data_IF_732919248232
#
_entry.id   IF_732919248232
#
_cell.length_a   1.000
_cell.length_b   1.000
_cell.length_c   1.000
_cell.angle_alpha   90.00
_cell.angle_beta   90.00
_cell.angle_gamma   90.00
#
_symmetry.space_group_name_H-M   'P 1'
#
loop_
_entity.id
_entity.type
_entity.pdbx_description
1 polymer ?
#
# COMPACT_ATOMS: atom_id res chain seq x y z
N UNK A 1 7.89 16.68 9.13
CA UNK A 1 8.66 15.34 9.40
C UNK A 1 9.42 15.25 10.91
N UNK A 2 9.36 14.41 11.91
CA UNK A 2 10.33 13.85 12.64
C UNK A 2 11.89 14.07 12.68
N UNK A 3 12.52 14.69 13.42
CA UNK A 3 14.16 14.79 13.39
C UNK A 3 14.73 13.08 13.16
N UNK A 4 14.00 12.44 14.00
CA UNK A 4 14.76 10.71 13.69
C UNK A 4 14.05 10.21 12.79
N UNK A 5 13.27 10.67 12.38
CA UNK A 5 13.15 9.96 10.64
C UNK A 5 14.37 10.51 9.46
N UNK A 6 14.24 11.92 9.48
CA UNK A 6 15.37 12.22 8.78
C UNK A 6 16.90 12.04 9.24
N UNK A 7 16.99 11.83 10.51
CA UNK A 7 18.73 11.21 10.67
C UNK A 7 18.69 9.73 10.46
N UNK A 8 17.88 8.69 10.53
CA UNK A 8 17.76 7.24 10.04
C UNK A 8 17.77 7.79 8.70
N UNK A 9 17.35 8.50 7.95
CA UNK A 9 17.29 8.23 6.02
C UNK A 9 18.92 8.49 5.90
N UNK A 10 19.03 9.53 6.04
CA UNK A 10 20.51 10.46 6.17
C UNK A 10 21.73 9.17 6.33
N UNK A 11 21.66 8.78 7.42
CA UNK A 11 22.50 7.60 7.97
C UNK A 11 22.66 6.37 6.79
N UNK A 12 21.43 5.84 6.37
CA UNK A 12 21.02 4.58 5.61
C UNK A 12 21.72 4.77 4.73
N UNK A 13 23.04 5.84 3.85
CA UNK A 13 23.34 5.23 2.22
C UNK A 13 24.37 4.78 2.66
N UNK A 14 24.90 4.80 4.62
CA UNK A 14 26.35 4.65 5.24
C UNK A 14 26.06 3.07 5.28
N UNK A 15 25.18 2.64 5.58
CA UNK A 15 24.95 1.38 5.77
C UNK A 15 25.79 -0.15 5.04
N UNK A 16 27.42 -0.18 6.12
CA UNK A 16 28.27 -1.44 5.57
C UNK A 16 27.58 -2.85 5.84
N UNK A 17 27.07 -3.01 6.54
CA UNK A 17 26.92 -4.91 7.02
C UNK A 17 25.49 -5.13 7.09
N UNK A 18 25.66 -6.36 6.92
CA UNK A 18 24.07 -7.13 7.06
C UNK A 18 23.72 -7.01 8.01
N UNK A 19 24.58 -6.73 9.24
CA UNK A 19 23.96 -6.06 10.69
C UNK A 19 23.09 -5.54 10.71
N UNK A 20 24.09 -4.86 10.45
CA UNK A 20 23.54 -2.94 10.48
C UNK A 20 22.27 -3.01 9.83
N UNK A 21 22.20 -2.98 8.62
CA UNK A 21 20.80 -3.44 7.82
C UNK A 21 19.36 -3.77 8.50
N UNK A 22 19.97 -4.95 9.35
CA UNK A 22 18.94 -5.65 10.23
C UNK A 22 18.46 -4.63 11.27
N UNK A 23 19.82 -4.24 12.00
CA UNK A 23 19.11 -2.72 12.91
C UNK A 23 18.41 -1.33 12.29
N UNK A 24 18.77 -1.15 10.79
CA UNK A 24 18.37 -0.08 10.42
C UNK A 24 16.27 -0.22 10.28
N UNK A 25 16.05 -1.64 9.69
CA UNK A 25 14.58 -1.87 9.29
C UNK A 25 13.84 -2.09 10.63
N UNK A 26 15.02 -2.93 11.73
CA UNK A 26 14.16 -2.88 13.10
C UNK A 26 13.47 -1.24 13.12
N UNK A 27 14.45 -0.34 13.75
CA UNK A 27 15.03 0.71 14.12
C UNK A 27 13.65 1.68 13.25
N UNK A 28 13.46 1.46 11.90
CA UNK A 28 12.56 1.83 10.47
C UNK A 28 10.83 1.64 11.47
N UNK A 29 11.04 0.54 11.57
CA UNK A 29 9.71 0.21 11.88
C UNK A 29 9.00 0.97 13.34
N UNK A 30 10.04 0.40 14.23
CA UNK A 30 9.69 1.41 15.37
C UNK A 30 9.52 3.09 15.29
N UNK A 31 10.44 3.87 14.75
CA UNK A 31 10.08 5.10 14.67
C UNK A 31 9.27 5.75 13.43
N UNK A 32 8.68 4.90 12.36
CA UNK A 32 7.65 5.02 12.04
C UNK A 32 5.65 4.48 13.20
N UNK A 33 6.08 3.67 13.74
CA UNK A 33 4.95 3.35 15.15
C UNK A 33 4.85 4.38 15.65
N UNK A 34 6.24 4.97 15.76
CA UNK A 34 6.26 6.51 17.06
C UNK A 34 5.60 7.49 16.14
N UNK A 35 6.44 7.79 15.19
CA UNK A 35 5.53 8.67 14.45
C UNK A 35 3.92 9.27 14.27
N UNK A 36 3.37 7.17 13.33
CA UNK A 36 1.70 7.72 13.99
C UNK A 36 0.73 7.62 14.95
N UNK A 37 2.07 7.60 16.02
CA UNK A 37 1.37 7.55 17.67
C UNK A 37 1.43 8.85 18.03
N UNK A 38 1.96 9.90 17.67
CA UNK A 38 2.38 11.57 17.50
C UNK A 38 1.66 12.02 16.60
N UNK A 39 0.74 11.20 15.97
CA UNK A 39 -0.26 11.94 14.22
C UNK A 39 0.43 11.99 13.33
N UNK A 40 1.75 12.02 12.77
CA UNK A 40 2.38 12.21 11.50
C UNK A 40 1.68 11.52 10.61
N UNK A 41 0.89 12.57 9.27
CA UNK A 41 0.38 11.37 8.13
C UNK A 41 0.83 10.06 8.00
N UNK A 42 0.02 9.42 7.48
CA UNK A 42 0.61 7.84 7.13
C UNK A 42 1.15 8.12 5.07
N UNK A 43 0.80 8.58 4.79
CA UNK A 43 1.26 9.33 3.57
C UNK A 43 2.71 9.44 3.76
N UNK A 44 2.83 10.93 4.88
CA UNK A 44 4.40 11.16 5.03
C UNK A 44 4.97 9.90 5.77
N UNK A 45 4.68 8.76 6.65
CA UNK A 45 5.45 7.66 6.67
C UNK A 45 5.64 6.54 5.73
N UNK A 46 4.74 6.73 4.99
CA UNK A 46 4.75 5.77 3.71
C UNK A 46 5.88 6.63 2.77
N UNK A 47 5.88 7.70 2.33
CA UNK A 47 6.87 8.20 1.42
C UNK A 47 8.62 7.85 1.82
N UNK A 48 8.54 8.61 3.43
CA UNK A 48 9.74 8.22 4.26
C UNK A 48 10.14 6.73 4.49
N UNK A 49 9.49 5.60 4.71
CA UNK A 49 9.65 4.40 4.69
C UNK A 49 10.17 3.85 3.06
N UNK A 50 9.18 4.30 2.03
CA UNK A 50 10.29 3.54 0.59
C UNK A 50 11.09 4.50 0.52
N UNK A 51 11.37 5.46 0.58
CA UNK A 51 13.15 6.05 0.87
C UNK A 51 13.81 5.37 1.04
N UNK A 52 13.67 5.04 2.51
CA UNK A 52 14.81 4.66 3.57
C UNK A 52 14.76 3.17 3.03
N UNK A 53 13.88 2.30 2.62
CA UNK A 53 13.86 0.96 1.92
C UNK A 53 14.88 1.42 0.41
N UNK A 54 14.74 2.10 -0.14
CA UNK A 54 15.38 2.22 -1.66
C UNK A 54 16.75 2.61 -1.58
N UNK A 55 17.27 3.37 -0.16
CA UNK A 55 18.31 3.77 0.36
C UNK A 55 19.73 2.47 0.89
N UNK A 56 18.47 1.93 1.74
CA UNK A 56 19.24 0.59 2.13
C UNK A 56 19.33 -0.34 0.83
N UNK A 57 18.60 -0.63 0.14
CA UNK A 57 19.04 -1.33 -1.21
C UNK A 57 20.02 -0.94 -1.53
N UNK A 58 20.41 -0.11 -1.83
CA UNK A 58 21.48 0.84 -2.85
C UNK A 58 22.38 0.93 -1.60
N UNK A 59 22.61 0.42 -0.53
CA UNK A 59 23.93 0.59 0.56
C UNK A 59 25.09 -0.63 0.30
N UNK A 60 26.30 -0.17 0.48
CA UNK A 60 27.13 -0.93 0.72
C UNK A 60 26.85 -2.40 1.48
N UNK A 61 26.47 -2.59 2.02
CA UNK A 61 25.86 -3.55 2.65
C UNK A 61 25.11 -5.00 1.75
N UNK A 62 25.25 -4.00 0.68
CA UNK A 62 24.31 -5.50 -0.90
C UNK A 62 25.20 -4.74 -1.92
N UNK A 63 26.11 -4.31 -2.02
CA UNK A 63 26.46 -4.07 -2.62
C UNK A 63 27.19 -5.29 -3.82
N UNK A 64 27.95 -6.36 -3.29
CA UNK A 64 28.04 -7.92 -3.74
C UNK A 64 26.54 -8.28 -4.21
N UNK A 65 26.04 -7.94 -3.93
CA UNK A 65 24.69 -8.58 -4.53
C UNK A 65 24.07 -8.05 -6.00
N UNK A 66 23.62 -8.76 -6.95
CA UNK A 66 22.85 -7.60 -7.94
C UNK A 66 22.11 -7.10 -7.69
N UNK A 67 21.85 -5.85 -8.22
CA UNK A 67 20.78 -4.74 -7.87
C UNK A 67 19.27 -5.10 -8.31
N UNK A 68 18.52 -4.93 -7.27
CA UNK A 68 17.24 -5.61 -7.53
C UNK A 68 16.57 -3.83 -7.88
N UNK A 69 15.39 -3.97 -8.88
CA UNK A 69 14.47 -2.76 -9.18
C UNK A 69 13.10 -3.11 -8.28
N UNK A 70 13.38 -2.02 -7.69
CA UNK A 70 11.54 -1.24 -6.68
C UNK A 70 10.44 -1.61 -8.06
N UNK A 71 9.32 -2.31 -7.37
CA UNK A 71 7.98 -1.81 -8.39
C UNK A 71 6.93 -1.91 -7.37
N UNK A 72 5.98 -1.80 -7.46
CA UNK A 72 4.77 -1.52 -6.67
C UNK A 72 4.82 -0.21 -6.21
N UNK A 73 4.06 -0.48 -4.77
CA UNK A 73 3.82 0.69 -3.62
C UNK A 73 5.37 1.00 -3.08
N UNK A 74 6.51 0.47 -3.28
CA UNK A 74 7.58 0.57 -2.90
C UNK A 74 8.15 1.53 -3.76
N UNK A 75 8.04 1.14 -5.66
CA UNK A 75 8.05 2.24 -6.20
C UNK A 75 7.73 3.55 -6.41
N UNK A 76 6.28 3.53 -6.14
CA UNK A 76 5.85 4.52 -6.54
C UNK A 76 6.05 5.74 -4.66
N UNK A 77 7.05 4.87 -3.76
CA UNK A 77 6.83 5.48 -2.39
C UNK A 77 5.48 5.87 -1.26
N UNK A 78 4.88 4.72 -1.74
CA UNK A 78 3.35 4.85 -0.85
C UNK A 78 3.79 3.50 -0.01
N UNK A 79 4.72 2.76 0.13
CA UNK A 79 4.82 1.72 0.82
C UNK A 79 4.92 1.86 2.41
N UNK A 80 4.02 1.23 3.00
CA UNK A 80 4.14 0.96 4.70
C UNK A 80 4.78 -0.42 4.94
N UNK A 81 5.05 -0.59 6.27
CA UNK A 81 5.90 -2.04 6.79
C UNK A 81 5.42 -2.71 6.73
N UNK A 82 3.93 -2.94 6.30
CA UNK A 82 2.69 -3.73 6.28
C UNK A 82 2.77 -4.36 4.93
N UNK A 83 3.20 -3.32 3.67
CA UNK A 83 2.55 -3.31 2.58
C UNK A 83 3.93 -4.60 2.04
N UNK A 84 3.63 -5.00 0.93
CA UNK A 84 4.49 -6.10 0.34
C UNK A 84 5.47 -5.28 -0.51
N UNK A 85 6.86 -5.59 -0.26
CA UNK A 85 7.86 -4.73 -0.56
C UNK A 85 8.32 -5.48 -1.49
N UNK A 86 7.85 -5.13 -3.04
CA UNK A 86 8.10 -6.22 -4.54
C UNK A 86 9.22 -5.02 -5.14
N UNK A 87 9.74 -6.39 -5.87
CA UNK A 87 10.90 -5.84 -6.58
C UNK A 87 11.13 -6.80 -7.38
N UNK A 88 11.98 -6.56 -8.91
CA UNK A 88 12.35 -7.34 -9.53
C UNK A 88 14.08 -8.02 -9.52
N UNK A 89 14.30 -9.07 -9.51
CA UNK A 89 15.58 -9.83 -8.78
C UNK A 89 15.90 -10.48 -10.20
N UNK A 90 17.30 -10.38 -10.73
CA UNK A 90 17.81 -10.99 -11.66
C UNK A 90 18.11 -12.67 -11.17
N UNK A 91 18.11 -12.93 -10.18
CA UNK A 91 18.04 -14.13 -9.32
C UNK A 91 17.01 -14.28 -8.26
N UNK A 92 16.79 -15.44 -8.58
CA UNK A 92 15.10 -15.68 -7.50
C UNK A 92 15.60 -17.25 -6.58
N UNK A 93 15.53 -17.01 -5.23
CA UNK A 93 15.27 -15.88 -4.26
C UNK A 93 16.68 -15.04 -4.23
N UNK A 94 16.36 -13.82 -4.17
CA UNK A 94 17.43 -12.24 -3.67
C UNK A 94 18.13 -12.55 -2.83
N UNK A 95 18.87 -12.26 -2.24
CA UNK A 95 19.48 -12.14 -0.87
C UNK A 95 18.33 -11.09 0.17
N UNK A 96 18.38 -9.73 -0.90
CA UNK A 96 17.67 -8.90 -0.32
C UNK A 96 15.94 -9.05 0.30
N UNK A 97 15.50 -10.15 -0.41
CA UNK A 97 14.13 -10.21 -0.19
C UNK A 97 14.29 -11.16 1.62
N UNK A 98 15.15 -11.76 1.35
CA UNK A 98 15.81 -12.35 3.06
C UNK A 98 16.21 -11.47 4.77
N UNK A 99 15.71 -10.20 4.41
CA UNK A 99 16.03 -8.92 5.16
C UNK A 99 14.96 -7.89 5.16
N UNK A 100 13.25 -8.20 4.47
CA UNK A 100 12.32 -7.54 5.12
C UNK A 100 11.58 -8.31 5.11
N UNK A 101 10.49 -8.73 6.46
CA UNK A 101 9.73 -9.21 6.37
C UNK A 101 8.40 -9.81 5.30
N UNK A 102 7.92 -8.57 4.93
CA UNK A 102 7.52 -8.04 3.71
C UNK A 102 7.95 -8.39 1.80
N UNK A 103 9.22 -8.25 1.94
CA UNK A 103 10.19 -8.37 0.84
C UNK A 103 9.76 -9.46 0.10
N UNK A 104 9.57 -9.58 -1.19
CA UNK A 104 9.27 -10.22 -2.25
C UNK A 104 10.00 -9.59 -3.88
N UNK A 105 10.47 -10.92 -4.14
CA UNK A 105 11.11 -11.09 -5.62
C UNK A 105 10.33 -11.16 -6.94
N UNK A 106 9.92 -10.74 -7.41
CA UNK A 106 9.64 -10.93 -9.30
C UNK A 106 10.52 -11.11 -9.80
N UNK A 107 9.91 -12.46 -10.66
CA UNK A 107 11.04 -12.73 -12.07
C UNK A 107 10.98 -11.53 -13.50
N UNK A 108 10.11 -11.04 -12.96
CA UNK A 108 9.99 -10.15 -14.41
C UNK A 108 9.16 -8.70 -14.15
N UNK A 109 10.16 -7.82 -14.67
CA UNK A 109 8.51 -6.47 -14.41
C UNK A 109 7.18 -6.62 -14.61
N UNK A 110 6.10 -6.64 -13.80
CA UNK A 110 4.41 -6.47 -14.10
C UNK A 110 4.43 -6.04 -15.52
N UNK A 111 3.83 -6.08 -16.11
CA UNK A 111 2.91 -5.51 -17.45
C UNK A 111 2.14 -4.31 -16.82
N UNK A 112 2.43 -3.18 -17.83
CA UNK A 112 1.45 -1.78 -16.93
C UNK A 112 -0.16 -2.22 -17.14
N UNK A 113 -0.62 -2.38 -16.09
CA UNK A 113 -2.11 -2.56 -15.59
C UNK A 113 -2.92 -1.69 -17.23
N UNK A 114 -3.69 -2.87 -17.67
CA UNK A 114 -4.99 -2.09 -18.80
C UNK A 114 -6.10 -1.65 -17.97
N UNK A 115 -6.36 -0.55 -18.60
CA UNK A 115 -7.94 -0.14 -18.01
C UNK A 115 -9.05 -1.10 -17.13
N UNK A 116 -8.93 -1.86 -18.46
CA UNK A 116 -10.09 -2.86 -17.95
C UNK A 116 -9.59 -4.15 -16.48
N UNK A 117 -8.39 -4.59 -16.49
CA UNK A 117 -8.20 -4.70 -15.84
C UNK A 117 -8.61 -4.25 -14.05
N UNK A 118 -8.07 -2.74 -14.06
CA UNK A 118 -8.11 -1.82 -12.84
C UNK A 118 -9.34 -1.68 -12.68
N UNK A 119 -10.39 -1.86 -13.67
CA UNK A 119 -12.11 -1.51 -13.68
C UNK A 119 -12.82 -2.81 -12.51
N UNK A 120 -12.22 -3.84 -13.00
CA UNK A 120 -12.43 -5.16 -12.93
C UNK A 120 -12.37 -5.11 -11.43
N UNK A 121 -10.96 -4.40 -10.82
CA UNK A 121 -10.51 -4.29 -9.16
C UNK A 121 -11.60 -3.89 -8.30
N UNK A 122 -13.35 -3.54 -8.35
CA UNK A 122 -13.86 -3.14 -7.78
C UNK A 122 -13.69 -3.59 -6.38
N UNK A 123 -13.88 -2.47 -5.41
CA UNK A 123 -14.11 -3.17 -3.84
C UNK A 123 -15.24 -3.51 -3.98
N UNK A 124 -15.23 -5.31 -3.01
CA UNK A 124 -16.71 -5.52 -2.94
C UNK A 124 -17.60 -4.34 -2.35
N UNK A 125 -18.72 -4.83 -2.75
CA UNK A 125 -20.43 -3.91 -2.04
C UNK A 125 -20.11 -4.46 -0.40
N UNK A 126 -19.92 -3.52 0.36
CA UNK A 126 -20.75 -3.61 1.20
C UNK A 126 -21.85 -4.78 1.54
N UNK A 127 -22.00 -5.70 1.63
CA UNK A 127 -23.21 -6.51 1.58
C UNK A 127 -23.76 -6.27 2.68
N UNK A 128 -25.09 -6.34 2.53
CA UNK A 128 -26.15 -6.05 4.07
C UNK A 128 -27.34 -7.10 4.11
N UNK A 129 -26.62 -7.75 5.33
CA UNK A 129 -28.11 -9.00 5.70
C UNK A 129 -28.83 -8.52 7.19
N UNK A 130 -30.39 -8.57 6.51
CA UNK A 130 -31.61 -8.35 7.29
C UNK A 130 -31.10 -6.47 7.30
N UNK A 131 -30.89 -6.08 6.75
CA UNK A 131 -30.91 -4.48 6.33
C UNK A 131 -29.27 -3.72 7.20
N UNK A 132 -28.70 -4.85 7.43
CA UNK A 132 -27.31 -4.83 8.93
C UNK A 132 -25.96 -4.81 7.85
N UNK A 133 -24.56 -4.21 8.08
CA UNK A 133 -23.76 -4.76 7.19
C UNK A 133 -23.15 -5.82 7.78
N UNK A 134 -22.94 -6.59 6.58
CA UNK A 134 -22.23 -8.19 6.66
C UNK A 134 -21.25 -7.84 7.68
N UNK A 135 -21.50 -8.29 8.31
CA UNK A 135 -19.79 -8.14 9.57
C UNK A 135 -18.75 -9.28 9.48
N UNK A 136 -19.35 -10.66 8.88
CA UNK A 136 -18.24 -11.47 8.37
C UNK A 136 -17.17 -11.48 7.22
N UNK A 137 -18.14 -10.23 6.56
CA UNK A 137 -17.49 -9.86 5.26
C UNK A 137 -15.66 -9.97 5.50
N UNK A 138 -15.02 -10.35 4.81
CA UNK A 138 -13.79 -10.20 5.04
C UNK A 138 -13.32 -8.66 4.44
N UNK A 139 -12.24 -7.90 5.34
CA UNK A 139 -11.69 -6.89 4.54
C UNK A 139 -10.17 -6.75 4.71
N UNK A 140 -9.82 -6.49 3.73
CA UNK A 140 -8.34 -6.03 3.57
C UNK A 140 -8.17 -4.38 2.64
N UNK A 141 -7.11 -3.59 3.64
CA UNK A 141 -7.06 -2.47 2.96
C UNK A 141 -6.72 -2.44 1.61
N UNK A 142 -5.94 -2.85 1.27
CA UNK A 142 -4.73 -3.00 0.36
C UNK A 142 -5.49 -3.99 -0.58
N UNK A 143 -6.41 -4.87 -0.52
CA UNK A 143 -6.93 -5.71 -1.74
C UNK A 143 -7.79 -4.58 -2.29
N UNK A 144 -8.92 -4.23 -1.02
CA UNK A 144 -10.23 -3.77 -1.46
C UNK A 144 -10.33 -1.93 -1.33
N UNK A 145 -9.21 -1.24 -1.09
CA UNK A 145 -8.75 0.16 -1.46
C UNK A 145 -7.55 0.64 -2.13
N UNK A 146 -6.07 0.02 -2.01
CA UNK A 146 -5.30 0.90 -2.11
C UNK A 146 -4.96 0.07 -3.20
N UNK A 147 -4.69 -1.01 -3.58
CA UNK A 147 -4.59 -1.82 -4.79
C UNK A 147 -5.35 -1.22 -6.01
N UNK A 148 -6.48 -1.45 -5.76
CA UNK A 148 -7.24 -0.97 -6.76
C UNK A 148 -7.64 0.86 -7.06
N UNK A 149 -7.26 2.06 -6.03
CA UNK A 149 -7.04 3.16 -6.55
C UNK A 149 -5.41 3.18 -6.66
N UNK A 150 -4.76 2.47 -6.52
CA UNK A 150 -3.04 2.11 -7.25
C UNK A 150 -2.92 2.01 -8.82
N UNK A 151 -4.01 0.99 -9.57
CA UNK A 151 -3.89 0.57 -10.83
C UNK A 151 -4.66 1.75 -11.44
N UNK A 152 -6.09 2.21 -10.86
CA UNK A 152 -6.53 3.01 -11.77
C UNK A 152 -6.08 4.21 -12.05
N UNK A 153 -5.47 4.72 -10.73
CA UNK A 153 -4.52 5.71 -11.35
C UNK A 153 -3.42 5.76 -12.27
N UNK A 154 -2.65 4.28 -11.92
CA UNK A 154 -1.83 4.38 -13.79
C UNK A 154 -2.18 4.17 -14.70
N UNK A 155 -3.45 3.66 -15.14
CA UNK A 155 -4.02 3.06 -16.02
C UNK A 155 -5.06 4.17 -16.76
N UNK A 156 -5.84 5.18 -15.80
CA UNK A 156 -6.44 6.24 -16.10
C UNK A 156 -5.89 7.62 -16.58
N UNK A 157 -5.62 7.54 -17.79
CA UNK A 157 -4.81 8.46 -18.36
C UNK A 157 -5.39 10.32 -18.64
N UNK A 158 -7.50 9.84 -18.05
CA UNK A 158 -7.87 10.97 -18.50
C UNK A 158 -9.13 11.44 -17.28
N UNK A 159 -8.55 11.12 -15.62
CA UNK A 159 -10.04 10.83 -15.12
C UNK A 159 -10.58 12.96 -14.83
N UNK A 160 -11.43 12.85 -14.84
CA UNK A 160 -12.11 14.17 -14.43
C UNK A 160 -11.53 14.72 -12.93
N UNK A 161 -11.94 16.01 -12.84
CA UNK A 161 -11.07 16.35 -11.52
C UNK A 161 -11.88 15.93 -10.20
N UNK A 162 -13.23 15.89 -10.43
CA UNK A 162 -13.56 15.39 -8.87
C UNK A 162 -13.22 13.88 -8.90
N UNK A 163 -13.04 13.17 -10.00
CA UNK A 163 -13.06 12.00 -10.14
C UNK A 163 -11.62 11.72 -9.39
N UNK A 164 -10.53 12.17 -9.90
CA UNK A 164 -9.27 12.55 -9.23
C UNK A 164 -9.41 12.86 -7.62
N UNK A 165 -10.01 13.73 -7.23
CA UNK A 165 -10.11 14.34 -5.74
C UNK A 165 -10.87 13.40 -4.72
N UNK A 166 -12.01 12.56 -5.63
CA UNK A 166 -12.97 11.20 -5.11
C UNK A 166 -11.99 10.34 -4.70
N UNK A 167 -10.91 9.56 -5.72
CA UNK A 167 -10.23 8.90 -5.99
C UNK A 167 -8.60 9.21 -5.34
N UNK A 168 -8.30 10.21 -4.46
CA UNK A 168 -7.22 10.55 -3.67
C UNK A 168 -7.82 10.55 -2.32
N UNK A 169 -8.87 11.11 -2.06
CA UNK A 169 -9.77 10.86 -0.96
C UNK A 169 -9.78 9.62 -0.26
N UNK A 170 -10.36 8.68 -1.22
CA UNK A 170 -10.14 7.42 -0.64
C UNK A 170 -9.11 6.44 -0.67
N UNK A 171 -7.78 6.76 -1.80
CA UNK A 171 -6.50 6.41 -1.57
C UNK A 171 -6.10 7.11 0.34
N UNK A 172 -5.90 8.17 0.64
CA UNK A 172 -5.27 8.93 1.79
C UNK A 172 -6.14 7.98 2.58
N UNK A 173 -7.46 7.72 2.84
CA UNK A 173 -8.44 7.00 4.12
C UNK A 173 -7.93 5.57 4.20
N UNK A 174 -7.64 5.07 2.74
CA UNK A 174 -6.84 3.52 3.10
C UNK A 174 -5.49 3.75 3.38
N UNK A 175 -4.99 4.57 2.78
CA UNK A 175 -3.39 4.79 4.23
C UNK A 175 -3.44 4.83 4.93
N UNK A 176 -3.79 5.86 5.94
CA UNK A 176 -4.45 6.15 6.97
C UNK A 176 -5.01 4.92 8.05
N UNK A 177 -5.84 3.82 7.86
CA UNK A 177 -7.07 2.72 7.86
C UNK A 177 -5.74 1.72 8.15
N UNK A 178 -4.93 1.40 6.63
CA UNK A 178 -3.77 0.96 7.43
C UNK A 178 -2.85 0.57 7.69
N UNK A 179 -2.33 2.41 7.81
CA UNK A 179 -0.56 2.62 8.91
C UNK A 179 -1.59 2.47 10.63
N UNK A 180 -2.72 3.04 10.90
CA UNK A 180 -2.80 2.49 12.28
C UNK A 180 -3.25 0.98 12.69
N UNK A 181 -3.94 0.38 11.72
CA UNK A 181 -4.14 -0.86 11.73
C UNK A 181 -2.67 -1.78 11.98
N UNK A 182 -1.36 -1.59 11.43
CA UNK A 182 -0.34 -1.96 11.32
C UNK A 182 0.27 -1.12 12.67
N UNK A 183 0.38 -0.09 13.68
CA UNK A 183 0.57 0.23 14.56
C UNK A 183 -0.20 -0.27 15.46
N UNK A 184 -1.57 -0.47 15.71
CA UNK A 184 -2.28 -1.03 16.38
C UNK A 184 -1.79 -2.73 16.01
N UNK A 185 -0.84 -3.01 15.52
CA UNK A 185 -0.96 -4.40 15.82
C UNK A 185 -2.14 -5.39 15.17
N UNK A 186 -2.72 -5.26 14.47
CA UNK A 186 -3.88 -5.42 13.93
C UNK A 186 -3.23 -6.44 12.76
N UNK A 187 -4.12 -7.61 12.05
CA UNK A 187 -3.52 -8.03 11.13
C UNK A 187 -3.87 -7.14 9.62
N UNK A 188 -3.49 -7.51 8.45
CA UNK A 188 -3.39 -7.53 7.85
C UNK A 188 -5.47 -7.19 7.04
N UNK A 189 -5.46 -8.70 7.03
CA UNK A 189 -6.88 -9.05 6.94
C UNK A 189 -7.97 -9.97 8.11
N UNK A 190 -8.91 -9.40 7.63
CA UNK A 190 -9.75 -9.58 9.38
C UNK A 190 -11.39 -9.82 9.11
N UNK A 191 -11.96 -10.49 9.38
CA UNK A 191 -13.62 -10.32 8.90
C UNK A 191 -14.27 -8.61 9.60
N UNK A 192 -15.21 -7.92 9.47
CA UNK A 192 -15.79 -6.55 9.37
C UNK A 192 -16.10 -6.75 11.06
N UNK A 193 -16.57 -7.10 11.75
CA UNK A 193 -16.86 -7.17 13.19
C UNK A 193 -15.62 -6.74 13.86
N UNK A 194 -14.56 -7.17 13.51
CA UNK A 194 -13.07 -6.80 14.27
C UNK A 194 -12.62 -5.72 13.89
N UNK A 195 -13.03 -4.58 12.92
CA UNK A 195 -12.25 -3.91 13.02
C UNK A 195 -13.37 -2.49 13.71
N UNK A 196 -12.65 -1.78 14.33
CA UNK A 196 -13.27 -0.99 15.04
C UNK A 196 -14.53 0.36 14.40
N UNK A 197 -15.26 0.41 15.27
CA UNK A 197 -16.82 0.92 13.99
C UNK A 197 -16.24 1.90 13.42
N UNK A 198 -15.55 3.55 14.03
CA UNK A 198 -14.79 4.45 13.24
C UNK A 198 -14.22 3.80 12.01
N UNK A 199 -13.11 3.00 11.84
CA UNK A 199 -12.54 2.66 11.35
C UNK A 199 -13.46 1.65 9.90
N UNK A 200 -14.05 1.15 10.17
CA UNK A 200 -15.41 0.31 9.65
C UNK A 200 -16.28 1.12 8.82
N UNK A 201 -16.85 2.40 9.10
CA UNK A 201 -17.21 3.39 8.62
C UNK A 201 -16.14 4.26 7.52
N UNK A 202 -15.35 4.53 8.11
CA UNK A 202 -14.09 4.61 6.78
C UNK A 202 -13.90 4.23 5.93
N UNK A 203 -14.01 2.74 6.30
CA UNK A 203 -13.42 1.88 5.21
C UNK A 203 -14.53 1.76 4.08
N UNK A 204 -15.57 1.66 4.40
CA UNK A 204 -16.95 1.81 3.98
C UNK A 204 -17.30 2.83 2.90
N UNK A 205 -16.82 4.28 3.93
CA UNK A 205 -17.13 5.44 2.71
C UNK A 205 -16.08 5.60 1.47
N UNK A 206 -14.77 5.16 1.90
CA UNK A 206 -13.56 5.15 0.85
C UNK A 206 -13.74 3.77 0.08
N UNK A 207 -14.64 2.78 -0.03
CA UNK A 207 -14.84 1.86 -0.83
C UNK A 207 -15.96 2.31 -1.79
N UNK A 208 -16.94 2.56 -1.15
CA UNK A 208 -18.28 3.36 -1.66
C UNK A 208 -17.68 4.60 -3.00
N UNK A 209 -16.88 5.43 -2.65
CA UNK A 209 -16.04 6.62 -3.09
C UNK A 209 -15.09 5.90 -4.24
N UNK A 210 -14.51 5.23 -4.27
CA UNK A 210 -13.61 4.42 -5.15
C UNK A 210 -14.76 3.68 -6.35
N UNK A 211 -15.53 3.02 -5.88
CA UNK A 211 -16.49 2.27 -6.52
C UNK A 211 -17.33 3.50 -7.41
N UNK A 212 -17.66 4.55 -6.85
CA UNK A 212 -18.16 5.28 -8.01
C UNK A 212 -17.40 5.99 -8.90
N UNK A 213 -16.01 5.94 -8.83
CA UNK A 213 -15.00 6.64 -9.34
C UNK A 213 -14.52 5.66 -10.63
N UNK A 214 -14.50 4.19 -10.22
CA UNK A 214 -14.44 2.76 -11.00
C UNK A 214 -15.49 3.18 -12.19
N UNK A 215 -17.10 3.60 -11.54
CA UNK A 215 -18.24 2.89 -12.18
C UNK A 215 -18.31 4.35 -13.47
N UNK A 216 -18.16 5.34 -12.91
CA UNK A 216 -18.16 6.74 -13.84
C UNK A 216 -17.31 6.22 -14.89
N UNK A 217 -16.09 5.98 -14.83
CA UNK A 217 -14.51 6.02 -15.25
C UNK A 217 -15.04 4.75 -16.25
N UNK A 218 -15.81 3.58 -16.14
CA UNK A 218 -15.74 2.38 -16.63
C UNK A 218 -16.99 3.22 -17.96
N UNK A 219 -18.18 3.96 -17.78
CA UNK A 219 -19.24 4.57 -18.45
C UNK A 219 -18.53 5.19 -19.39
N UNK A 220 -17.97 5.68 -19.07
CA UNK A 220 -17.37 7.32 -20.07
C UNK A 220 -16.38 6.49 -20.82
N UNK A 221 -15.53 5.15 -20.57
CA UNK A 221 -14.42 4.03 -21.84
C UNK A 221 -15.65 3.35 -22.02
N UNK A 222 -16.92 3.29 -22.25
CA UNK A 222 -18.15 2.48 -22.73
C UNK A 222 -17.38 0.67 -22.34
N UNK A 223 -16.81 0.40 -21.23
CA UNK A 223 -16.62 -0.87 -20.88
C UNK A 223 -17.25 -1.16 -19.74
N UNK A 224 -18.06 -2.64 -19.95
CA UNK A 224 -19.07 -3.35 -19.03
C UNK A 224 -18.35 -3.98 -18.22
N UNK A 225 -18.07 -3.55 -16.83
CA UNK A 225 -18.10 -3.78 -15.81
C UNK A 225 -18.95 -4.58 -15.08
N UNK A 226 -19.15 -6.02 -14.76
CA UNK A 226 -20.23 -6.82 -14.11
C UNK A 226 -20.48 -5.71 -12.54
N UNK A 227 -22.20 -5.25 -12.76
CA UNK A 227 -23.06 -5.32 -11.73
C UNK A 227 -23.33 -6.51 -11.01
N UNK A 228 -22.53 -6.50 -10.09
CA UNK A 228 -22.73 -7.52 -9.01
C UNK A 228 -22.72 -9.12 -8.67
N UNK A 229 -22.34 -10.09 -8.79
CA UNK A 229 -22.78 -11.49 -8.30
C UNK A 229 -23.00 -11.08 -7.04
N UNK A 230 -24.26 -11.69 -6.83
CA UNK A 230 -25.01 -11.35 -5.27
C UNK A 230 -24.69 -12.23 -4.16
#
# INVERSE_FOLDING_TARGET
>A
MHPSLTDLLDQAPACAEPAQLRGFIAESHDLARNALRHGEAAVTVARWYSRLTARLLGSPSLADEPPVIPVGALARGEALPSTPLLWVAPRIPSVQSGFWEMGRDLGTSPAPPSLDQALRQRPPAMRTLDGLPDLDATVSIQEHLLGPAALLRQCAHHLTQEENESLTQAWITGMELEAQRWRDRVPSTLPARDLPALQRSAFGAAARSLSLVIRSVAARNTITIDTDVS
#
